data_IF_566882603081
#
_entry.id   IF_566882603081
#
_cell.length_a   1.000
_cell.length_b   1.000
_cell.length_c   1.000
_cell.angle_alpha   90.00
_cell.angle_beta   90.00
_cell.angle_gamma   90.00
#
_symmetry.space_group_name_H-M   'P 1'
#
loop_
_entity.id
_entity.type
_entity.pdbx_description
1 polymer ?
#
# COMPACT_ATOMS: atom_id res chain seq x y z
N UNK A 1 -8.04 -3.73 3.28
CA UNK A 1 -6.96 -3.22 4.42
C UNK A 1 -6.31 -1.83 4.68
N UNK A 2 -5.94 -1.17 3.70
CA UNK A 2 -5.43 0.19 3.49
C UNK A 2 -6.70 1.26 4.12
N UNK A 3 -7.84 1.32 3.96
CA UNK A 3 -9.18 2.26 4.34
C UNK A 3 -9.26 1.82 5.62
N UNK A 4 -9.01 0.86 6.51
CA UNK A 4 -9.19 0.37 7.63
C UNK A 4 -7.82 0.93 8.71
N UNK A 5 -7.03 0.70 7.55
CA UNK A 5 -5.70 1.43 8.55
C UNK A 5 -5.75 2.46 8.54
N UNK A 6 -6.60 3.82 7.49
CA UNK A 6 -6.75 5.16 7.56
C UNK A 6 -7.82 5.18 8.75
N UNK A 7 -8.78 4.28 8.84
CA UNK A 7 -9.97 4.81 9.82
C UNK A 7 -9.32 4.02 11.17
N UNK A 8 -8.83 3.21 11.49
CA UNK A 8 -8.11 3.22 12.52
C UNK A 8 -6.94 4.61 13.42
N UNK A 9 -6.59 5.25 12.69
CA UNK A 9 -5.74 6.72 12.97
C UNK A 9 -4.50 5.68 12.66
N UNK A 10 -3.79 4.56 12.07
CA UNK A 10 -3.07 4.02 12.36
C UNK A 10 -1.82 5.09 10.79
N UNK A 11 -2.38 4.90 10.00
CA UNK A 11 -2.38 5.60 8.36
C UNK A 11 -2.71 6.96 8.81
N UNK A 12 -2.29 8.37 8.18
CA UNK A 12 -2.77 9.59 7.89
C UNK A 12 -3.47 9.69 6.96
N UNK A 13 -3.06 9.09 5.78
CA UNK A 13 -3.60 8.70 4.57
C UNK A 13 -2.74 7.98 3.46
N UNK A 14 -4.10 7.44 2.13
CA UNK A 14 -3.85 6.85 0.99
C UNK A 14 -4.02 7.79 -0.05
N UNK A 15 -3.21 7.78 -0.94
CA UNK A 15 -3.26 8.15 -2.16
C UNK A 15 -2.26 7.35 -3.17
N UNK A 16 -3.54 6.82 -4.31
CA UNK A 16 -3.00 6.50 -4.88
C UNK A 16 -2.98 6.73 -6.78
N UNK A 17 -1.96 6.67 -7.59
CA UNK A 17 -1.66 7.62 -8.79
C UNK A 17 -1.16 6.81 -9.63
N UNK A 18 -1.67 6.65 -11.25
CA UNK A 18 -1.47 5.62 -11.91
C UNK A 18 -0.65 7.15 -13.12
N UNK A 19 0.17 6.61 -14.36
CA UNK A 19 1.18 7.55 -14.89
C UNK A 19 -0.15 7.74 -16.31
N UNK A 20 -0.33 8.77 -16.59
CA UNK A 20 -1.22 9.45 -17.30
C UNK A 20 -0.47 9.13 -18.85
N UNK A 21 0.76 9.36 -18.79
CA UNK A 21 1.50 9.02 -20.26
C UNK A 21 2.54 7.89 -20.46
N UNK A 22 2.83 7.75 -21.71
CA UNK A 22 3.53 6.74 -21.93
C UNK A 22 4.92 6.78 -21.77
N UNK A 23 5.42 5.47 -20.90
CA UNK A 23 6.74 5.15 -20.62
C UNK A 23 7.40 4.26 -21.20
N UNK A 24 9.04 4.20 -21.31
CA UNK A 24 9.52 3.12 -21.67
C UNK A 24 9.55 2.28 -21.19
N UNK A 25 9.38 1.01 -21.58
CA UNK A 25 8.92 -0.38 -21.02
C UNK A 25 9.71 -0.82 -19.60
N UNK A 26 11.21 -0.40 -19.83
CA UNK A 26 11.90 -0.66 -18.51
C UNK A 26 11.09 0.75 -17.35
N UNK A 27 11.13 1.38 -17.85
CA UNK A 27 10.43 2.49 -16.64
C UNK A 27 8.95 2.30 -16.20
N UNK A 28 8.41 1.13 -16.62
CA UNK A 28 6.46 1.72 -16.79
C UNK A 28 6.49 0.77 -15.30
N UNK A 29 5.22 1.39 -14.62
CA UNK A 29 4.70 1.34 -13.67
C UNK A 29 2.99 1.33 -13.43
N UNK A 30 2.49 0.41 -12.76
CA UNK A 30 0.73 0.48 -13.16
C UNK A 30 0.34 1.64 -11.62
N UNK A 31 0.64 1.48 -10.71
CA UNK A 31 0.32 2.28 -9.52
C UNK A 31 1.25 2.76 -8.84
N UNK A 32 1.69 3.90 -8.33
CA UNK A 32 2.11 4.54 -7.08
C UNK A 32 1.23 4.49 -5.96
N UNK A 33 1.36 3.71 -4.77
CA UNK A 33 0.76 4.25 -3.41
C UNK A 33 1.60 4.95 -2.39
N UNK A 34 1.31 6.14 -2.16
CA UNK A 34 1.56 7.07 -1.30
C UNK A 34 1.12 6.48 0.37
N UNK A 35 1.33 6.22 1.20
CA UNK A 35 0.78 6.04 2.45
C UNK A 35 1.70 6.83 3.19
N UNK A 36 1.07 7.87 4.25
CA UNK A 36 1.48 8.68 4.97
C UNK A 36 0.74 8.01 6.45
N UNK A 37 2.30 8.08 7.01
CA UNK A 37 2.00 7.85 8.52
C UNK A 37 2.50 9.00 9.37
N UNK A 38 1.82 9.03 10.58
CA UNK A 38 2.49 10.35 11.62
C UNK A 38 3.73 9.88 12.33
N UNK A 39 4.48 8.66 11.97
CA UNK A 39 5.81 8.57 12.14
C UNK A 39 6.72 7.64 11.59
N UNK A 40 7.97 8.19 11.74
CA UNK A 40 8.38 6.72 11.69
C UNK A 40 8.30 5.39 12.35
N UNK A 41 8.02 5.40 12.90
CA UNK A 41 7.68 3.85 13.98
C UNK A 41 6.66 3.20 13.46
N UNK A 42 5.41 4.16 13.25
CA UNK A 42 4.47 3.28 12.54
C UNK A 42 4.30 2.87 11.08
N UNK A 43 4.91 3.62 10.39
CA UNK A 43 5.87 3.01 9.39
C UNK A 43 6.56 2.14 9.04
N UNK A 44 7.71 1.25 9.78
CA UNK A 44 8.52 1.09 10.05
C UNK A 44 8.04 -0.35 10.80
N UNK A 45 7.34 -0.56 11.50
CA UNK A 45 7.04 -1.23 12.35
C UNK A 45 5.60 -2.49 11.87
N UNK A 46 5.47 -3.68 12.57
CA UNK A 46 4.84 -4.52 11.85
C UNK A 46 3.34 -3.78 12.49
N UNK A 47 1.82 -4.20 12.02
CA UNK A 47 0.48 -3.38 12.89
C UNK A 47 -0.09 -5.24 13.31
N UNK A 48 0.30 -4.95 14.59
CA UNK A 48 -0.19 -6.01 15.18
C UNK A 48 -1.82 -6.33 15.11
N UNK A 49 -2.67 -5.27 14.74
CA UNK A 49 -4.05 -5.72 14.29
C UNK A 49 -4.06 -6.09 13.18
N UNK A 50 -2.92 -6.11 12.08
CA UNK A 50 -3.51 -6.34 10.58
C UNK A 50 -3.96 -8.08 10.70
N UNK A 51 -3.74 -8.91 11.13
CA UNK A 51 -3.97 -10.49 10.82
C UNK A 51 -5.79 -9.89 11.44
N UNK A 52 -5.87 -9.67 12.38
CA UNK A 52 -7.46 -9.34 13.15
C UNK A 52 -8.24 -8.99 12.13
N UNK A 53 -7.66 -7.49 11.32
CA UNK A 53 -8.41 -6.91 10.75
C UNK A 53 -8.27 -7.78 9.01
N UNK A 54 -7.92 -8.54 8.85
CA UNK A 54 -7.91 -9.60 7.58
C UNK A 54 -8.67 -10.51 7.27
N UNK A 55 -9.36 -11.15 8.62
CA UNK A 55 -10.03 -11.81 9.39
C UNK A 55 -11.30 -11.52 9.29
N UNK A 56 -11.77 -10.52 9.79
CA UNK A 56 -12.81 -9.74 9.36
C UNK A 56 -13.39 -9.31 8.14
N UNK A 57 -12.17 -8.10 7.29
CA UNK A 57 -12.42 -8.31 5.80
C UNK A 57 -12.95 -9.17 4.97
N UNK A 58 -12.32 -10.28 4.95
CA UNK A 58 -12.16 -11.83 4.13
C UNK A 58 -12.00 -13.10 5.01
N UNK A 59 -13.74 -12.85 5.46
CA UNK A 59 -14.28 -14.52 6.08
C UNK A 59 -13.74 -15.79 5.42
N UNK A 60 -13.73 -15.65 4.30
CA UNK A 60 -13.21 -17.27 3.26
C UNK A 60 -11.48 -16.88 3.41
N UNK A 61 -11.10 -17.19 4.24
CA UNK A 61 -9.96 -17.45 4.11
C UNK A 61 -8.86 -18.41 3.60
N UNK A 62 -10.14 -19.43 2.71
CA UNK A 62 -9.22 -20.04 1.59
C UNK A 62 -9.00 -19.24 0.42
N UNK A 63 -10.41 -18.54 -0.05
CA UNK A 63 -9.91 -17.29 -1.15
C UNK A 63 -8.84 -16.31 -1.05
N UNK A 64 -9.23 -15.90 0.00
CA UNK A 64 -8.48 -15.14 0.71
C UNK A 64 -6.34 -15.55 0.02
N UNK A 65 -6.33 -16.27 0.43
CA UNK A 65 -4.88 -16.63 0.57
C UNK A 65 -4.67 -17.16 -0.76
N UNK A 66 -5.77 -17.59 -1.93
CA UNK A 66 -5.45 -18.30 -3.28
C UNK A 66 -5.38 -16.96 -4.11
N UNK A 67 -6.12 -16.11 -3.57
CA UNK A 67 -6.02 -14.48 -4.32
C UNK A 67 -4.88 -14.04 -3.97
N UNK A 68 -4.08 -14.05 -2.45
CA UNK A 68 -3.00 -13.30 -2.74
C UNK A 68 -1.68 -13.89 -2.85
N UNK A 69 -1.41 -15.40 -3.37
CA UNK A 69 -1.08 -15.78 -3.86
C UNK A 69 -1.07 -15.99 -5.32
N UNK A 70 -1.72 -15.78 -5.75
CA UNK A 70 -1.98 -15.02 -7.22
C UNK A 70 -1.72 -13.96 -7.53
N UNK A 71 -2.03 -12.82 -6.69
CA UNK A 71 -1.58 -11.93 -7.11
C UNK A 71 0.04 -11.08 -6.94
N UNK A 72 0.34 -12.19 -6.27
CA UNK A 72 1.88 -12.53 -5.78
C UNK A 72 2.64 -12.82 -7.45
N UNK A 73 2.12 -13.93 -7.99
CA UNK A 73 2.30 -14.37 -9.15
C UNK A 73 2.52 -13.76 -9.88
N UNK A 74 1.46 -12.79 -10.69
CA UNK A 74 1.56 -11.47 -11.42
C UNK A 74 2.30 -10.71 -11.36
N UNK A 75 3.02 -10.27 -9.95
CA UNK A 75 3.97 -9.20 -9.74
C UNK A 75 5.31 -8.88 -10.82
N UNK A 76 4.90 -7.97 -11.34
CA UNK A 76 5.92 -7.85 -12.49
C UNK A 76 7.44 -7.68 -11.33
N UNK A 77 7.27 -6.43 -10.51
CA UNK A 77 8.38 -5.43 -10.00
C UNK A 77 7.77 -4.47 -8.77
N UNK A 78 8.35 -4.91 -7.11
CA UNK A 78 7.79 -3.59 -6.69
C UNK A 78 8.85 -2.95 -6.12
N UNK A 79 9.09 -1.79 -5.27
CA UNK A 79 9.59 -0.97 -4.67
C UNK A 79 9.08 -0.42 -3.71
N UNK A 80 9.76 -0.62 -2.63
CA UNK A 80 9.51 0.65 -1.69
C UNK A 80 10.56 1.75 -1.17
N UNK A 81 9.98 2.80 -1.51
CA UNK A 81 10.36 3.82 -1.52
C UNK A 81 10.55 5.30 -0.39
N UNK A 82 11.15 5.58 0.49
CA UNK A 82 10.71 6.60 1.38
C UNK A 82 10.93 7.76 0.72
N UNK A 83 10.06 8.76 0.66
CA UNK A 83 9.80 9.78 -0.36
C UNK A 83 9.51 11.39 1.07
N UNK A 84 10.60 12.00 0.50
CA UNK A 84 10.47 13.49 1.41
C UNK A 84 9.68 14.59 0.35
N UNK A 85 8.49 15.29 1.12
CA UNK A 85 7.86 16.51 0.29
C UNK A 85 8.60 17.34 0.48
N UNK A 86 9.35 18.01 -0.49
CA UNK A 86 9.90 19.31 -0.50
C UNK A 86 8.94 20.16 -1.24
N UNK A 87 7.87 20.67 -1.22
CA UNK A 87 6.92 21.24 -1.95
C UNK A 87 7.27 22.43 -1.12
N UNK A 88 7.20 24.09 -1.99
CA UNK A 88 7.69 25.24 -0.81
C UNK A 88 6.44 25.28 0.19
N UNK A 89 6.77 26.14 0.82
CA UNK A 89 5.53 27.12 1.39
C UNK A 89 4.94 27.73 1.11
N UNK A 90 3.73 27.79 0.69
CA UNK A 90 2.91 29.02 0.36
C UNK A 90 3.21 30.40 0.82
#
# INVERSE_FOLDING_TARGET
LLKRGVESGRMVSVKIETPSNHMTEDARWDYRVTIKFKNSTLATTANPQEESWINQLWPDQASYKREEQRRFEILLAHWDLPVTDITPAK
#
